data_IF_259299301778
#
_entry.id   IF_259299301778
#
_cell.length_a   1.000
_cell.length_b   1.000
_cell.length_c   1.000
_cell.angle_alpha   90.00
_cell.angle_beta   90.00
_cell.angle_gamma   90.00
#
_symmetry.space_group_name_H-M   'P 1'
#
loop_
_entity.id
_entity.type
_entity.pdbx_description
1 polymer ?
#
# COMPACT_ATOMS: atom_id res chain seq x y z
N UNK A 1 -5.67 -6.44 -15.95
CA UNK A 1 -5.63 -6.54 -14.85
C UNK A 1 -6.60 -4.87 -14.20
N UNK A 2 -6.65 -5.57 -13.42
CA UNK A 2 -8.02 -3.96 -12.03
C UNK A 2 -6.97 -3.17 -11.44
N UNK A 3 -6.99 -1.99 -12.09
CA UNK A 3 -6.11 -1.09 -11.01
C UNK A 3 -7.28 0.00 -10.06
N UNK A 4 -6.91 -0.42 -9.04
CA UNK A 4 -7.56 0.73 -7.69
C UNK A 4 -6.64 1.45 -6.98
N UNK A 5 -7.43 2.33 -7.17
CA UNK A 5 -6.84 3.77 -6.96
C UNK A 5 -7.76 4.27 -5.63
N UNK A 6 -6.94 4.46 -4.67
CA UNK A 6 -7.20 4.89 -2.97
C UNK A 6 -7.08 6.11 -3.42
N UNK A 7 -8.17 6.97 -3.26
CA UNK A 7 -7.64 8.64 -3.55
C UNK A 7 -8.14 8.77 -1.69
N UNK A 8 -6.83 8.37 -0.92
CA UNK A 8 -6.94 8.62 0.70
C UNK A 8 -5.85 8.58 1.58
N UNK A 9 -5.64 8.75 2.98
CA UNK A 9 -4.87 9.24 3.89
C UNK A 9 -3.93 7.93 3.32
N UNK A 10 -2.75 7.68 4.24
CA UNK A 10 -2.24 6.15 3.89
C UNK A 10 -2.49 5.95 5.27
N UNK A 11 -3.14 6.58 6.34
CA UNK A 11 -3.61 5.14 7.14
C UNK A 11 -5.10 4.00 6.24
N UNK A 12 -5.81 4.58 5.43
CA UNK A 12 -6.51 4.13 4.51
C UNK A 12 -6.10 2.99 3.46
N UNK A 13 -5.12 3.51 2.83
CA UNK A 13 -4.18 2.47 2.34
C UNK A 13 -3.76 1.33 3.09
N UNK A 14 -3.35 1.42 4.90
CA UNK A 14 -2.87 0.47 5.34
C UNK A 14 -3.80 -0.59 5.53
N UNK A 15 -5.20 0.31 5.78
CA UNK A 15 -6.67 -0.82 5.89
C UNK A 15 -6.74 -1.79 4.71
N UNK A 16 -6.93 -0.80 3.28
CA UNK A 16 -7.18 -1.62 2.21
C UNK A 16 -6.17 -2.58 1.96
N UNK A 17 -4.71 -2.34 1.82
CA UNK A 17 -3.41 -3.44 1.71
C UNK A 17 -3.57 -4.58 3.24
N UNK A 18 -3.48 -4.01 4.18
CA UNK A 18 -4.18 -5.82 4.82
C UNK A 18 -4.99 -6.17 4.77
N UNK A 19 -6.50 -5.39 4.11
CA UNK A 19 -7.55 -6.82 4.01
C UNK A 19 -6.97 -7.56 2.27
N UNK A 20 -6.81 -6.84 1.54
CA UNK A 20 -6.14 -7.29 0.41
C UNK A 20 -4.75 -8.54 0.49
N UNK A 21 -4.10 -8.72 1.54
CA UNK A 21 -3.00 -9.44 2.09
C UNK A 21 -3.85 -10.93 3.04
N UNK A 22 -4.47 -10.08 3.75
CA UNK A 22 -5.73 -10.70 4.23
C UNK A 22 -6.15 -12.22 3.49
N UNK A 23 -7.05 -11.67 2.52
CA UNK A 23 -7.95 -12.32 1.36
C UNK A 23 -6.76 -13.33 0.55
N UNK A 24 -5.43 -13.15 0.65
CA UNK A 24 -4.50 -13.69 0.05
C UNK A 24 -4.39 -12.90 -1.97
N UNK A 25 -5.01 -11.86 -2.10
CA UNK A 25 -5.12 -11.05 -3.23
C UNK A 25 -3.56 -10.14 -3.54
N UNK A 26 -3.22 -10.66 -4.54
CA UNK A 26 -1.78 -9.87 -5.28
C UNK A 26 -2.37 -8.25 -5.53
N UNK A 27 -1.60 -7.71 -5.11
CA UNK A 27 -1.59 -6.21 -5.31
C UNK A 27 -0.11 -5.58 -4.99
N UNK A 28 0.09 -4.38 -5.93
CA UNK A 28 1.51 -3.70 -5.93
C UNK A 28 0.87 -1.98 -5.58
N UNK A 29 1.65 -1.59 -4.23
CA UNK A 29 1.37 -0.15 -3.65
C UNK A 29 2.32 0.45 -4.67
N UNK A 30 2.16 1.42 -5.19
CA UNK A 30 2.69 2.37 -6.42
C UNK A 30 2.58 3.66 -6.08
N UNK A 31 3.50 4.86 -6.39
CA UNK A 31 3.78 6.00 -5.75
C UNK A 31 2.28 6.62 -7.03
N UNK A 32 1.83 8.05 -5.97
CA UNK A 32 1.07 8.65 -6.37
C UNK A 32 1.40 9.91 -7.05
N UNK A 33 2.75 10.34 -7.11
CA UNK A 33 3.30 11.76 -7.66
C UNK A 33 2.47 12.46 -6.93
N UNK A 34 1.45 12.53 -5.86
CA UNK A 34 0.98 13.74 -5.51
C UNK A 34 1.74 14.56 -4.50
N UNK A 35 0.89 15.80 -4.04
CA UNK A 35 1.71 16.75 -3.21
C UNK A 35 1.44 16.05 -1.60
N UNK A 36 2.18 15.20 -1.26
CA UNK A 36 1.66 14.58 -0.21
C UNK A 36 2.65 15.72 0.95
N UNK A 37 2.71 15.34 2.52
CA UNK A 37 3.15 15.85 3.38
C UNK A 37 4.40 15.08 3.78
N UNK A 38 5.56 15.66 4.61
CA UNK A 38 6.53 15.09 4.49
C UNK A 38 6.24 13.78 5.27
N UNK A 39 5.32 14.04 6.20
CA UNK A 39 4.87 12.73 7.38
C UNK A 39 4.27 11.68 6.77
N UNK A 40 3.22 12.29 5.53
CA UNK A 40 2.49 10.94 4.90
C UNK A 40 3.38 10.09 4.01
N UNK A 41 4.73 11.06 3.38
CA UNK A 41 5.52 10.55 2.45
C UNK A 41 6.25 8.99 3.40
N UNK A 42 6.48 9.29 4.52
CA UNK A 42 7.41 8.47 5.10
C UNK A 42 6.35 7.12 5.80
N UNK A 43 5.22 7.57 6.17
CA UNK A 43 4.39 6.47 6.19
C UNK A 43 4.34 5.33 4.84
N UNK A 44 3.88 6.52 3.61
CA UNK A 44 3.73 5.82 2.29
C UNK A 44 4.84 4.91 2.01
N UNK A 45 6.49 5.37 2.23
CA UNK A 45 7.21 4.13 2.56
C UNK A 45 7.25 3.24 3.02
N UNK A 46 6.90 3.32 4.13
CA UNK A 46 7.16 2.48 5.37
C UNK A 46 5.61 1.26 4.48
N UNK A 47 4.58 1.51 4.28
CA UNK A 47 3.38 0.82 3.80
C UNK A 47 4.47 0.18 2.43
N UNK A 48 4.53 0.75 1.48
CA UNK A 48 5.62 0.10 0.27
C UNK A 48 6.41 -1.15 0.69
N UNK A 49 7.07 -0.85 1.68
CA UNK A 49 8.36 -1.47 2.05
C UNK A 49 7.53 -3.36 2.62
N UNK A 50 6.94 -2.76 3.37
CA UNK A 50 5.95 -3.81 4.68
C UNK A 50 5.10 -4.94 3.49
N UNK A 51 4.54 -4.29 2.36
CA UNK A 51 3.99 -5.14 1.70
C UNK A 51 4.69 -5.18 -0.08
N UNK A 52 5.48 -4.71 -0.15
CA UNK A 52 6.18 -5.26 -1.19
C UNK A 52 7.60 -6.51 -0.93
N UNK A 53 7.50 -6.81 0.35
CA UNK A 53 8.44 -7.83 0.75
C UNK A 53 7.97 -8.97 -0.01
N UNK A 54 8.39 -10.26 -0.48
CA UNK A 54 7.99 -11.52 -0.72
C UNK A 54 7.15 -11.66 0.44
N UNK A 55 5.83 -12.50 0.20
CA UNK A 55 5.65 -13.42 1.48
C UNK A 55 6.30 -14.80 1.12
N UNK A 56 7.09 -14.86 2.39
CA UNK A 56 7.64 -16.30 2.39
C UNK A 56 6.56 -17.37 1.63
N UNK A 57 7.41 -18.23 0.92
CA UNK A 57 6.58 -19.41 0.49
C UNK A 57 6.97 -20.55 1.83
N UNK A 58 5.66 -20.99 2.13
CA UNK A 58 5.97 -21.71 3.02
C UNK A 58 6.19 -23.49 2.54
#
# INVERSE_FOLDING_TARGET
>A
MAKIEIKGTPEELERVATFLANNNVKFDIVNDYGNHSLEDLDKYENLKARFSAPVPEN
#
